data_IF_164145667997
#
_entry.id   IF_164145667997
#
_cell.length_a   1.000
_cell.length_b   1.000
_cell.length_c   1.000
_cell.angle_alpha   90.00
_cell.angle_beta   90.00
_cell.angle_gamma   90.00
#
_symmetry.space_group_name_H-M   'P 1'
#
loop_
_entity.id
_entity.type
_entity.pdbx_description
1 polymer ?
#
# COMPACT_ATOMS: atom_id res chain seq x y z
N UNK A 1 35.70 20.77 3.58
CA UNK A 1 34.75 20.06 3.28
C UNK A 1 35.31 19.69 1.56
N UNK A 2 35.51 18.45 1.60
CA UNK A 2 35.76 17.87 0.74
C UNK A 2 34.60 17.42 -0.58
N UNK A 3 34.37 18.06 -1.72
CA UNK A 3 33.45 17.68 -2.61
C UNK A 3 33.40 15.51 -2.45
N UNK A 4 32.12 15.78 -2.59
CA UNK A 4 32.13 14.38 -3.06
C UNK A 4 32.17 13.91 -4.06
N UNK A 5 33.06 12.93 -3.90
CA UNK A 5 33.96 12.06 -5.10
C UNK A 5 32.65 11.55 -5.62
N UNK A 6 32.18 12.35 -6.67
CA UNK A 6 31.25 11.42 -8.04
C UNK A 6 31.80 10.30 -8.25
N UNK A 7 31.12 8.63 -7.72
CA UNK A 7 31.22 7.31 -8.38
C UNK A 7 30.41 6.96 -9.45
N UNK A 8 30.70 6.69 -10.43
CA UNK A 8 29.86 5.99 -11.91
C UNK A 8 29.41 4.68 -11.84
N UNK A 9 28.28 4.66 -11.90
CA UNK A 9 28.23 3.30 -12.48
C UNK A 9 28.11 2.61 -13.85
N UNK A 10 28.86 1.69 -13.62
CA UNK A 10 29.27 0.81 -15.26
C UNK A 10 28.64 -0.05 -15.63
N UNK A 11 27.90 -0.32 -16.78
CA UNK A 11 26.80 -1.92 -16.75
C UNK A 11 27.45 -2.21 -18.17
N UNK A 12 28.41 -3.28 -18.28
CA UNK A 12 28.76 -4.09 -19.32
C UNK A 12 27.89 -5.00 -19.60
N UNK A 13 27.19 -5.25 -21.09
CA UNK A 13 26.37 -6.41 -21.05
C UNK A 13 26.76 -6.78 -22.49
N UNK A 14 27.14 -8.15 -22.73
CA UNK A 14 27.90 -8.70 -24.07
C UNK A 14 26.26 -9.78 -24.30
N UNK A 15 26.23 -9.60 -25.32
CA UNK A 15 25.33 -10.61 -26.56
C UNK A 15 25.77 -10.94 -28.03
N UNK A 16 24.94 -12.02 -28.06
CA UNK A 16 25.70 -12.77 -29.33
C UNK A 16 24.71 -12.21 -30.58
N UNK A 17 24.99 -11.50 -31.76
CA UNK A 17 24.52 -10.92 -32.59
C UNK A 17 24.17 -12.12 -33.56
N UNK A 18 23.52 -12.00 -33.78
CA UNK A 18 22.73 -12.67 -35.75
C UNK A 18 24.13 -12.11 -36.72
N UNK A 19 24.22 -13.28 -37.61
CA UNK A 19 25.20 -12.53 -38.85
C UNK A 19 24.79 -11.59 -39.52
N UNK A 20 23.49 -10.67 -39.74
CA UNK A 20 22.67 -9.89 -40.24
C UNK A 20 23.39 -8.53 -39.61
N UNK A 21 22.92 -8.73 -38.30
CA UNK A 21 22.85 -7.57 -37.38
C UNK A 21 24.43 -6.95 -37.46
N UNK A 22 24.35 -5.36 -37.19
CA UNK A 22 25.51 -4.52 -36.84
C UNK A 22 26.05 -4.76 -35.69
N UNK A 23 26.84 -3.22 -35.16
CA UNK A 23 27.18 -3.38 -33.54
C UNK A 23 26.15 -2.74 -33.32
N UNK A 24 25.67 -1.31 -34.06
CA UNK A 24 24.11 -0.62 -33.59
C UNK A 24 22.91 -1.39 -33.39
N UNK A 25 22.99 -2.81 -33.95
CA UNK A 25 21.41 -3.71 -33.57
C UNK A 25 21.39 -4.51 -32.12
N UNK A 26 23.26 -4.25 -31.93
CA UNK A 26 23.33 -4.85 -30.51
C UNK A 26 22.51 -4.82 -29.24
N UNK A 27 21.85 -3.73 -29.70
CA UNK A 27 21.17 -2.78 -28.53
C UNK A 27 19.69 -4.06 -28.24
N UNK A 28 19.19 -4.96 -29.86
CA UNK A 28 18.18 -5.86 -29.69
C UNK A 28 18.77 -6.72 -28.86
N UNK A 29 19.54 -7.30 -28.43
CA UNK A 29 20.04 -8.26 -27.86
C UNK A 29 20.27 -7.93 -26.70
N UNK A 30 20.71 -7.21 -26.24
CA UNK A 30 21.29 -6.17 -24.99
C UNK A 30 20.33 -5.89 -24.03
N UNK A 31 19.20 -5.23 -24.84
CA UNK A 31 17.95 -4.59 -23.78
C UNK A 31 17.47 -5.41 -22.97
N UNK A 32 16.84 -6.32 -22.72
CA UNK A 32 16.23 -7.19 -22.12
C UNK A 32 17.01 -7.61 -20.64
N UNK A 33 18.28 -7.73 -20.94
CA UNK A 33 18.91 -8.19 -19.77
C UNK A 33 19.32 -6.20 -19.10
N UNK A 34 19.78 -5.48 -19.93
CA UNK A 34 19.86 -3.85 -19.12
C UNK A 34 18.68 -3.49 -18.55
N UNK A 35 17.17 -4.15 -19.06
CA UNK A 35 15.54 -3.43 -18.64
C UNK A 35 15.26 -4.22 -17.36
N UNK A 36 16.43 -5.47 -17.53
CA UNK A 36 15.87 -6.12 -15.76
C UNK A 36 17.38 -5.82 -14.66
N UNK A 37 18.40 -5.35 -15.11
CA UNK A 37 19.45 -4.48 -14.34
C UNK A 37 18.98 -3.55 -13.95
N UNK A 38 18.27 -2.64 -14.55
CA UNK A 38 17.65 -1.37 -14.56
C UNK A 38 16.26 -1.96 -13.28
N UNK A 39 15.66 -3.00 -13.62
CA UNK A 39 14.06 -3.40 -12.67
C UNK A 39 15.26 -3.28 -11.39
N UNK A 40 16.48 -4.17 -11.30
CA UNK A 40 16.71 -4.69 -10.24
C UNK A 40 17.27 -3.08 -9.13
N UNK A 41 18.03 -2.43 -9.95
CA UNK A 41 18.58 -1.17 -9.03
C UNK A 41 17.98 -0.10 -8.43
N UNK A 42 16.43 0.08 -9.19
CA UNK A 42 14.95 0.62 -8.96
C UNK A 42 14.71 -0.26 -7.86
N UNK A 43 14.30 -1.08 -7.89
CA UNK A 43 13.86 -2.00 -6.48
C UNK A 43 14.55 -1.80 -5.42
N UNK A 44 16.22 -1.59 -5.49
CA UNK A 44 16.98 -1.85 -4.27
C UNK A 44 16.61 -0.15 -3.91
N UNK A 45 17.04 0.84 -4.89
CA UNK A 45 16.95 1.89 -4.46
C UNK A 45 15.99 2.77 -4.09
N UNK A 46 14.60 2.52 -4.38
CA UNK A 46 13.69 3.31 -4.91
C UNK A 46 13.90 4.23 -6.17
N UNK A 47 14.42 4.33 -6.80
CA UNK A 47 14.80 5.41 -7.75
C UNK A 47 14.13 4.80 -8.93
N UNK A 48 13.55 5.76 -9.88
CA UNK A 48 13.13 5.03 -11.18
C UNK A 48 14.03 5.17 -12.32
N UNK A 49 15.37 4.36 -12.23
CA UNK A 49 15.76 4.40 -13.34
C UNK A 49 15.78 3.67 -15.05
N UNK A 50 15.81 4.61 -15.64
CA UNK A 50 15.42 4.39 -17.05
C UNK A 50 16.82 3.97 -18.50
N UNK A 51 16.15 3.86 -19.21
CA UNK A 51 17.23 3.80 -20.50
C UNK A 51 18.04 4.74 -20.98
N UNK A 52 17.25 6.20 -20.51
CA UNK A 52 17.50 7.55 -20.89
C UNK A 52 18.62 7.99 -19.71
N UNK A 53 18.64 7.56 -18.61
CA UNK A 53 19.99 8.08 -17.72
C UNK A 53 21.25 7.48 -17.65
N UNK A 54 21.92 6.77 -18.66
CA UNK A 54 23.30 6.81 -19.05
C UNK A 54 23.36 8.34 -19.93
N UNK A 55 24.70 8.76 -19.39
CA UNK A 55 25.26 9.72 -19.78
C UNK A 55 25.96 9.58 -20.59
N UNK A 56 27.18 8.15 -20.97
CA UNK A 56 27.63 7.76 -22.24
C UNK A 56 27.10 6.44 -22.41
N UNK A 57 26.90 5.81 -23.63
CA UNK A 57 26.86 4.51 -24.15
C UNK A 57 27.77 4.13 -25.51
N UNK A 58 28.44 3.00 -25.19
CA UNK A 58 29.47 2.71 -25.95
C UNK A 58 29.10 1.18 -26.69
N UNK A 59 29.04 1.01 -27.72
CA UNK A 59 29.39 -0.47 -28.32
C UNK A 59 30.36 -1.03 -29.03
N UNK A 60 31.13 -2.18 -28.70
CA UNK A 60 32.11 -2.54 -29.91
C UNK A 60 32.34 -3.89 -30.20
N UNK A 61 32.17 -4.27 -31.22
CA UNK A 61 32.35 -6.00 -31.63
C UNK A 61 33.37 -7.07 -31.28
N UNK A 62 33.40 -7.44 -30.53
CA UNK A 62 34.06 -8.75 -30.16
C UNK A 62 34.67 -10.22 -30.64
N UNK A 63 35.59 -10.60 -31.51
CA UNK A 63 35.54 -11.41 -31.90
C UNK A 63 35.11 -12.95 -31.22
N UNK A 64 34.42 -13.22 -31.16
CA UNK A 64 34.33 -14.82 -30.68
C UNK A 64 35.23 -15.68 -30.53
N UNK A 65 36.03 -15.23 -29.36
CA UNK A 65 37.35 -16.19 -29.17
C UNK A 65 37.11 -17.15 -27.91
N UNK A 66 35.73 -17.19 -26.80
CA UNK A 66 36.03 -18.23 -25.74
C UNK A 66 34.59 -18.16 -25.46
N UNK A 67 33.79 -19.88 -25.61
CA UNK A 67 32.91 -19.79 -24.76
C UNK A 67 32.79 -19.54 -22.71
N UNK A 68 32.21 -18.59 -22.77
CA UNK A 68 32.25 -18.29 -21.44
C UNK A 68 31.70 -19.35 -20.01
N UNK A 69 33.02 -19.87 -19.68
CA UNK A 69 32.23 -21.15 -18.28
C UNK A 69 32.07 -20.15 -17.47
N UNK A 70 30.86 -20.18 -16.95
CA UNK A 70 30.32 -19.63 -15.85
C UNK A 70 30.58 -18.03 -15.22
N UNK A 71 29.61 -17.11 -15.54
CA UNK A 71 29.72 -16.00 -14.49
C UNK A 71 30.16 -16.14 -13.69
N UNK A 72 30.78 -15.51 -13.09
CA UNK A 72 31.11 -15.07 -11.43
C UNK A 72 30.67 -13.74 -11.20
N UNK A 73 29.34 -14.30 -10.51
CA UNK A 73 28.75 -12.77 -9.91
C UNK A 73 29.59 -12.75 -8.69
N UNK A 74 29.84 -11.26 -8.64
CA UNK A 74 30.58 -11.13 -7.19
C UNK A 74 30.05 -9.47 -7.55
N UNK A 75 29.80 -8.95 -5.62
CA UNK A 75 29.64 -7.80 -5.25
C UNK A 75 30.40 -7.49 -4.37
N UNK A 76 31.53 -6.47 -4.46
CA UNK A 76 32.25 -6.46 -3.54
C UNK A 76 31.53 -5.55 -2.18
N UNK A 77 30.52 -4.63 -2.46
CA UNK A 77 29.81 -3.56 -1.59
C UNK A 77 28.71 -3.03 -2.78
N UNK A 78 27.44 -2.85 -2.05
CA UNK A 78 26.17 -1.85 -2.57
C UNK A 78 25.78 -1.30 -1.57
N UNK A 79 26.22 -0.12 -1.55
CA UNK A 79 25.21 0.62 -0.32
C UNK A 79 23.94 1.91 -0.76
N UNK A 80 23.13 1.81 -0.19
CA UNK A 80 22.25 2.75 -0.68
C UNK A 80 21.63 3.50 0.37
N UNK A 81 22.00 5.10 0.42
CA UNK A 81 21.71 5.91 1.64
C UNK A 81 22.26 5.54 2.97
N UNK A 82 23.33 4.68 3.07
CA UNK A 82 24.12 4.28 4.07
C UNK A 82 23.70 2.98 4.61
N UNK A 83 22.73 2.05 3.77
CA UNK A 83 22.46 0.44 4.01
C UNK A 83 23.05 -0.18 2.93
N UNK A 84 23.32 -0.71 3.13
CA UNK A 84 23.92 -1.85 2.60
C UNK A 84 22.81 -3.17 1.98
N UNK A 85 23.08 -3.07 0.78
CA UNK A 85 21.97 -4.06 -0.20
C UNK A 85 22.70 -5.09 -0.30
N UNK A 86 24.37 -5.25 -0.68
CA UNK A 86 25.47 -6.00 -0.92
C UNK A 86 24.36 -7.74 -0.94
N UNK A 87 24.13 -7.85 0.02
CA UNK A 87 23.33 -9.52 0.22
C UNK A 87 21.96 -9.47 -1.61
N UNK A 88 21.13 -8.31 -1.00
CA UNK A 88 20.12 -8.39 -1.62
C UNK A 88 20.40 -8.37 -3.62
N UNK A 89 21.08 -7.71 -3.22
CA UNK A 89 21.83 -7.84 -5.11
C UNK A 89 22.13 -8.97 -5.89
N UNK A 90 23.25 -9.54 -4.53
CA UNK A 90 23.83 -10.94 -5.01
C UNK A 90 22.52 -11.88 -5.33
N UNK A 91 21.86 -11.69 -4.44
CA UNK A 91 20.31 -12.71 -4.21
C UNK A 91 19.51 -12.99 -6.01
N UNK A 92 19.23 -11.31 -6.16
CA UNK A 92 18.72 -10.74 -7.33
C UNK A 92 19.48 -11.40 -8.89
N UNK A 93 21.03 -11.12 -8.83
CA UNK A 93 21.52 -11.42 -9.45
C UNK A 93 21.59 -12.74 -10.03
N UNK A 94 21.77 -14.12 -8.53
CA UNK A 94 21.84 -15.31 -8.95
C UNK A 94 20.87 -15.86 -9.76
N UNK A 95 19.30 -15.36 -9.12
CA UNK A 95 18.54 -15.45 -9.58
C UNK A 95 18.08 -15.82 -11.28
N UNK A 96 19.03 -14.06 -11.85
CA UNK A 96 19.52 -13.83 -13.04
C UNK A 96 20.20 -15.13 -13.73
N UNK A 97 21.09 -15.64 -12.79
CA UNK A 97 22.10 -16.67 -13.55
C UNK A 97 21.32 -18.22 -13.12
N UNK A 98 20.71 -18.73 -12.84
CA UNK A 98 19.57 -19.73 -12.05
C UNK A 98 19.80 -20.56 -13.27
N UNK A 99 18.96 -20.35 -14.44
CA UNK A 99 18.62 -21.05 -15.29
C UNK A 99 16.96 -21.18 -15.44
N UNK A 100 16.63 -20.97 -14.31
CA UNK A 100 15.03 -20.77 -14.28
C UNK A 100 14.20 -19.83 -15.30
N UNK A 101 13.99 -20.20 -16.57
CA UNK A 101 13.16 -19.44 -17.24
C UNK A 101 11.83 -19.09 -16.46
N UNK A 102 10.84 -19.87 -15.76
CA UNK A 102 9.79 -19.52 -15.72
C UNK A 102 9.98 -18.35 -14.27
N UNK A 103 10.94 -18.43 -13.74
CA UNK A 103 11.59 -18.22 -12.26
C UNK A 103 12.49 -16.39 -12.28
N UNK A 104 12.66 -16.26 -13.58
CA UNK A 104 13.05 -15.24 -14.63
C UNK A 104 12.45 -14.44 -14.87
N UNK A 105 11.35 -15.01 -15.58
CA UNK A 105 10.20 -14.13 -16.39
C UNK A 105 9.06 -13.51 -15.11
N UNK A 106 8.99 -14.05 -14.35
CA UNK A 106 8.02 -13.67 -13.07
C UNK A 106 9.13 -12.39 -12.43
N UNK A 107 10.09 -13.15 -12.23
CA UNK A 107 10.98 -11.75 -11.51
C UNK A 107 11.25 -10.55 -12.48
N UNK A 108 11.54 -10.03 -13.65
CA UNK A 108 11.39 -9.77 -14.56
C UNK A 108 10.50 -8.57 -14.78
N UNK A 109 9.55 -9.27 -14.27
CA UNK A 109 7.83 -8.62 -14.58
C UNK A 109 7.74 -7.69 -13.59
N UNK A 110 8.19 -8.64 -12.42
CA UNK A 110 7.52 -8.03 -11.41
C UNK A 110 8.19 -6.98 -11.44
N UNK A 111 9.47 -6.39 -10.99
CA UNK A 111 10.36 -5.42 -11.27
C UNK A 111 10.05 -4.46 -12.38
N UNK A 112 10.10 -4.85 -14.05
CA UNK A 112 9.76 -4.14 -14.69
C UNK A 112 7.92 -3.09 -14.28
N UNK A 113 7.44 -4.22 -13.74
CA UNK A 113 5.98 -3.17 -13.66
C UNK A 113 6.37 -2.37 -12.38
N UNK A 114 6.55 -2.46 -11.59
CA UNK A 114 7.03 -1.45 -10.48
C UNK A 114 7.99 -0.55 -10.60
N UNK A 115 9.02 -0.75 -11.40
CA UNK A 115 9.77 0.42 -11.94
C UNK A 115 8.91 1.16 -12.88
N UNK A 116 8.30 0.46 -13.51
CA UNK A 116 6.93 1.79 -14.13
C UNK A 116 6.32 2.40 -13.18
N UNK A 117 5.98 2.01 -12.62
CA UNK A 117 5.40 2.71 -11.54
C UNK A 117 5.84 3.67 -10.75
N UNK A 118 7.42 3.46 -10.81
CA UNK A 118 8.19 4.49 -9.87
C UNK A 118 8.35 5.78 -10.87
N UNK A 119 8.53 5.27 -12.26
CA UNK A 119 8.59 6.40 -13.17
C UNK A 119 7.62 7.06 -13.03
N UNK A 120 6.13 6.79 -13.63
CA UNK A 120 4.82 7.47 -13.65
C UNK A 120 4.92 8.20 -12.53
N UNK A 121 5.16 7.62 -11.10
CA UNK A 121 5.07 8.49 -9.82
C UNK A 121 6.10 9.74 -10.11
N UNK A 122 7.38 9.89 -10.41
CA UNK A 122 8.23 10.36 -10.49
C UNK A 122 8.31 11.48 -11.19
N UNK A 123 7.24 11.38 -12.79
CA UNK A 123 7.28 12.37 -13.67
C UNK A 123 6.05 12.71 -13.14
N UNK A 124 5.05 12.63 -12.74
CA UNK A 124 3.70 13.13 -11.61
C UNK A 124 3.71 13.66 -10.64
N UNK A 125 5.21 13.76 -10.31
CA UNK A 125 5.15 14.29 -8.60
C UNK A 125 5.06 16.00 -8.50
N UNK A 126 4.92 16.59 -9.38
CA UNK A 126 4.04 18.16 -9.15
C UNK A 126 2.82 18.16 -9.21
N UNK A 127 2.20 17.26 -10.25
CA UNK A 127 0.83 17.30 -10.83
C UNK A 127 -0.30 16.51 -10.53
N UNK A 128 0.17 15.25 -9.98
CA UNK A 128 -0.36 13.97 -9.33
C UNK A 128 -0.91 13.34 -10.70
N UNK A 129 -0.55 13.56 -11.75
CA UNK A 129 -0.90 13.65 -13.39
C UNK A 129 -1.14 12.28 -13.55
N UNK A 130 -0.22 11.21 -12.96
CA UNK A 130 -0.58 10.09 -13.00
C UNK A 130 -1.05 9.04 -11.86
N UNK A 131 -1.66 9.24 -10.69
CA UNK A 131 -1.79 8.84 -9.89
C UNK A 131 -2.47 7.16 -10.13
N UNK A 132 -3.80 6.99 -11.00
CA UNK A 132 -4.34 5.92 -11.27
C UNK A 132 -3.80 4.71 -11.97
N UNK A 133 -2.51 5.24 -13.17
CA UNK A 133 -1.69 4.59 -13.40
C UNK A 133 -0.85 4.13 -12.76
N UNK A 134 -0.04 4.81 -12.07
CA UNK A 134 0.91 4.28 -10.66
C UNK A 134 -0.15 3.15 -10.40
N UNK A 135 -1.21 3.64 -9.23
CA UNK A 135 -2.04 2.56 -8.29
C UNK A 135 -2.14 0.98 -9.26
N UNK A 136 -2.38 1.38 -10.65
CA UNK A 136 -2.43 0.46 -11.35
C UNK A 136 -1.21 -0.20 -11.81
N UNK A 137 -0.21 -0.12 -11.81
CA UNK A 137 0.52 -0.16 -12.12
C UNK A 137 1.49 -1.07 -11.01
N UNK A 138 1.59 -0.44 -9.18
CA UNK A 138 1.64 -1.35 -8.02
C UNK A 138 1.00 -2.90 -8.06
N UNK A 139 -0.69 -2.42 -8.51
CA UNK A 139 -1.99 -3.05 -8.18
C UNK A 139 -1.55 -4.56 -8.49
N UNK A 140 -0.76 -4.36 -10.08
CA UNK A 140 -0.96 -5.61 -11.13
C UNK A 140 0.27 -6.11 -10.86
N UNK A 141 1.06 -5.56 -9.83
CA UNK A 141 2.33 -6.32 -9.39
C UNK A 141 1.53 -7.46 -8.22
N UNK A 142 0.54 -7.31 -7.17
CA UNK A 142 -0.24 -8.04 -6.86
C UNK A 142 -0.73 -8.91 -7.77
N UNK A 143 -1.55 -8.95 -8.43
CA UNK A 143 -2.29 -9.40 -9.61
C UNK A 143 -1.20 -10.69 -10.20
N UNK A 144 -0.28 -10.18 -10.63
CA UNK A 144 0.52 -11.34 -11.06
C UNK A 144 1.34 -12.20 -10.24
N UNK A 145 1.82 -11.99 -8.67
CA UNK A 145 2.05 -12.91 -7.86
C UNK A 145 1.08 -13.96 -7.90
N UNK A 146 -0.17 -13.30 -7.06
CA UNK A 146 -1.41 -14.21 -7.04
C UNK A 146 -1.99 -14.78 -8.36
N UNK A 147 -1.70 -14.75 -9.44
CA UNK A 147 -1.85 -15.61 -10.29
C UNK A 147 -0.62 -16.42 -10.62
N UNK A 148 0.84 -16.33 -10.08
CA UNK A 148 1.53 -17.09 -9.87
C UNK A 148 1.37 -18.41 -9.18
N UNK A 149 0.36 -18.52 -8.19
CA UNK A 149 -0.19 -19.32 -7.25
C UNK A 149 -1.20 -19.11 -7.29
N UNK A 150 -2.29 -19.74 -8.07
CA UNK A 150 -3.13 -19.72 -8.52
C UNK A 150 -3.51 -21.09 -8.84
N UNK A 151 -2.59 -21.98 -9.34
CA UNK A 151 -2.71 -22.76 -9.70
C UNK A 151 -2.80 -24.04 -8.26
N UNK A 152 -1.70 -23.26 -7.81
CA UNK A 152 -1.86 -23.66 -6.19
C UNK A 152 -3.02 -23.80 -4.83
N UNK A 153 -3.48 -22.53 -5.14
CA UNK A 153 -4.24 -22.26 -4.36
C UNK A 153 -5.51 -23.35 -4.73
N UNK A 154 -5.99 -23.42 -5.90
CA UNK A 154 -6.33 -23.97 -7.12
C UNK A 154 -6.97 -25.65 -5.90
N UNK A 155 -5.23 -26.05 -6.39
CA UNK A 155 -5.47 -27.95 -6.14
C UNK A 155 -5.30 -27.83 -4.44
N UNK A 156 -5.27 -26.64 -3.27
CA UNK A 156 -5.29 -27.19 -1.97
C UNK A 156 -6.81 -27.06 -1.89
N UNK A 157 -7.23 -26.15 -2.26
CA UNK A 157 -8.83 -26.03 -2.07
C UNK A 157 -9.35 -27.22 -2.69
N UNK A 158 -9.38 -27.78 -3.59
CA UNK A 158 -10.15 -29.24 -3.84
C UNK A 158 -9.75 -30.19 -2.98
N UNK A 159 -8.44 -30.55 -2.64
CA UNK A 159 -7.61 -31.33 -1.50
C UNK A 159 -8.33 -31.23 -0.77
N UNK A 160 -8.89 -29.84 0.07
CA UNK A 160 -9.25 -29.88 1.49
C UNK A 160 -11.08 -29.92 1.05
N UNK A 161 -11.27 -29.56 -0.25
CA UNK A 161 -13.40 -30.24 -0.15
C UNK A 161 -12.85 -31.56 -0.15
N UNK A 162 -12.56 -32.18 -0.61
CA UNK A 162 -12.35 -33.42 -1.24
C UNK A 162 -12.37 -34.37 0.57
N UNK A 163 -10.95 -33.93 1.36
CA UNK A 163 -10.94 -34.15 2.48
C UNK A 163 -12.44 -34.04 3.35
N UNK A 164 -12.79 -32.68 3.17
CA UNK A 164 -14.38 -31.97 4.29
C UNK A 164 -15.27 -33.33 3.59
N UNK A 165 -15.86 -33.44 2.11
CA UNK A 165 -16.31 -34.45 2.05
C UNK A 165 -16.65 -35.72 2.12
N UNK A 166 -15.05 -36.52 2.07
CA UNK A 166 -15.07 -37.83 2.66
C UNK A 166 -15.29 -37.90 4.27
N UNK A 167 -14.87 -37.05 5.14
CA UNK A 167 -15.34 -36.84 6.66
C UNK A 167 -16.93 -37.10 6.62
N UNK A 168 -17.28 -35.76 5.87
CA UNK A 168 -19.06 -36.07 6.31
C UNK A 168 -19.53 -37.04 6.14
N UNK A 169 -19.76 -37.55 5.11
CA UNK A 169 -19.93 -38.49 4.07
C UNK A 169 -19.60 -39.86 4.89
N UNK A 170 -18.46 -39.96 4.99
CA UNK A 170 -18.23 -41.28 5.96
C UNK A 170 -18.72 -41.38 7.17
N UNK A 171 -17.99 -40.06 8.52
CA UNK A 171 -18.52 -40.06 9.66
C UNK A 171 -20.29 -39.66 9.86
N UNK A 172 -20.79 -38.87 9.29
CA UNK A 172 -22.03 -38.34 9.32
C UNK A 172 -22.95 -39.09 8.76
N UNK A 173 -22.79 -39.17 7.62
CA UNK A 173 -24.01 -39.91 6.52
C UNK A 173 -23.98 -41.30 6.55
N UNK A 174 -22.33 -42.28 7.21
CA UNK A 174 -21.88 -43.78 7.48
C UNK A 174 -22.15 -44.22 6.15
N UNK A 175 -21.39 -43.57 4.84
CA UNK A 175 -21.46 -43.84 3.70
C UNK A 175 -20.18 -44.72 3.38
N UNK A 176 -20.52 -45.99 2.60
CA UNK A 176 -19.19 -46.80 2.54
C UNK A 176 -18.63 -47.55 1.17
N UNK A 177 -17.56 -47.78 0.93
CA UNK A 177 -17.18 -48.63 -0.32
C UNK A 177 -17.25 -47.59 -1.52
N UNK A 178 -17.83 -48.53 -2.72
CA UNK A 178 -18.17 -47.41 -3.71
C UNK A 178 -19.13 -46.44 -3.69
N UNK A 179 -20.40 -46.62 -2.67
CA UNK A 179 -21.43 -45.57 -2.58
C UNK A 179 -21.17 -44.32 -2.02
N UNK A 180 -19.74 -44.49 -1.35
CA UNK A 180 -18.86 -43.33 -0.67
C UNK A 180 -18.47 -42.46 -1.70
N UNK A 181 -17.87 -43.24 -2.78
CA UNK A 181 -16.81 -42.55 -3.79
C UNK A 181 -17.47 -42.36 -4.85
N UNK A 182 -18.70 -42.12 -5.22
CA UNK A 182 -19.33 -41.86 -6.21
C UNK A 182 -20.14 -41.19 -5.43
N UNK A 183 -20.60 -40.84 -4.30
CA UNK A 183 -20.98 -39.04 -3.69
C UNK A 183 -20.50 -38.30 -3.99
N UNK A 184 -19.33 -38.48 -3.35
CA UNK A 184 -17.62 -37.51 -3.52
C UNK A 184 -17.67 -36.95 -4.47
N UNK A 185 -17.45 -37.83 -5.58
CA UNK A 185 -17.25 -37.07 -6.89
C UNK A 185 -18.49 -36.74 -7.80
N UNK A 186 -19.54 -37.05 -7.06
CA UNK A 186 -20.72 -36.37 -7.32
C UNK A 186 -20.80 -34.97 -6.67
N UNK A 187 -20.93 -34.78 -5.64
CA UNK A 187 -20.91 -33.07 -4.51
C UNK A 187 -20.00 -32.33 -5.10
N UNK A 188 -18.16 -33.27 -5.09
CA UNK A 188 -17.03 -32.36 -5.46
C UNK A 188 -17.62 -31.35 -7.25
N UNK A 189 -18.06 -32.06 -8.02
CA UNK A 189 -18.51 -31.86 -9.18
C UNK A 189 -19.77 -30.64 -9.08
N UNK A 190 -20.64 -30.53 -8.26
CA UNK A 190 -21.32 -29.53 -7.80
C UNK A 190 -20.52 -28.35 -7.18
N UNK A 191 -19.67 -28.85 -6.40
CA UNK A 191 -18.93 -27.63 -5.26
C UNK A 191 -17.59 -26.83 -5.93
N UNK A 192 -17.46 -27.60 -6.97
CA UNK A 192 -16.11 -26.85 -8.12
C UNK A 192 -16.83 -25.61 -8.70
N UNK A 193 -17.46 -25.80 -9.49
CA UNK A 193 -18.04 -24.32 -10.01
C UNK A 193 -18.59 -23.10 -8.86
N UNK A 194 -18.56 -23.67 -7.14
CA UNK A 194 -19.31 -21.91 -6.66
C UNK A 194 -17.69 -21.76 -6.03
N UNK A 195 -16.59 -22.51 -5.91
CA UNK A 195 -15.18 -22.56 -5.96
C UNK A 195 -14.92 -21.48 -6.42
N UNK A 196 -14.96 -21.47 -7.87
CA UNK A 196 -14.69 -21.02 -8.98
C UNK A 196 -14.97 -19.25 -8.79
N UNK A 197 -16.09 -19.46 -8.90
CA UNK A 197 -16.72 -17.96 -8.83
C UNK A 197 -16.47 -17.51 -7.49
N UNK A 198 -16.05 -17.91 -6.62
CA UNK A 198 -15.41 -17.66 -5.35
C UNK A 198 -13.80 -17.20 -5.06
N UNK A 199 -13.57 -17.34 -6.32
CA UNK A 199 -11.65 -16.86 -6.10
C UNK A 199 -11.60 -16.05 -7.17
N UNK A 200 -12.14 -14.70 -6.63
CA UNK A 200 -12.24 -13.57 -6.86
C UNK A 200 -10.54 -12.89 -6.84
N UNK A 201 -10.27 -11.58 -7.42
CA UNK A 201 -8.61 -11.26 -7.54
C UNK A 201 -8.83 -11.08 -5.93
N UNK A 202 -9.52 -10.55 -5.01
CA UNK A 202 -8.92 -10.19 -3.86
C UNK A 202 -8.50 -11.27 -3.26
N UNK A 203 -9.60 -12.75 -3.12
CA UNK A 203 -9.40 -13.56 -2.71
C UNK A 203 -7.80 -14.51 -3.05
N UNK A 204 -7.48 -14.09 -4.17
CA UNK A 204 -6.35 -14.94 -4.75
C UNK A 204 -4.88 -14.16 -3.95
N UNK A 205 -4.85 -12.27 -4.46
CA UNK A 205 -4.26 -12.27 -3.44
C UNK A 205 -4.16 -11.95 -1.77
N UNK A 206 -4.86 -12.20 -1.10
CA UNK A 206 -5.00 -12.69 0.17
C UNK A 206 -3.94 -13.93 0.55
N UNK A 207 -4.54 -15.16 -0.49
CA UNK A 207 -4.03 -16.11 -0.14
C UNK A 207 -2.57 -16.18 -0.48
N UNK A 208 -1.98 -15.50 -1.83
CA UNK A 208 -0.67 -15.17 -2.01
C UNK A 208 -0.15 -14.76 -0.80
N UNK A 209 -0.69 -13.26 0.01
CA UNK A 209 -0.12 -12.61 1.36
C UNK A 209 0.14 -13.59 2.62
N UNK A 210 -0.97 -14.61 2.43
CA UNK A 210 -0.76 -15.64 3.62
C UNK A 210 0.57 -16.26 3.81
N UNK A 211 0.56 -17.18 2.27
CA UNK A 211 1.59 -17.56 1.98
C UNK A 211 3.31 -16.83 2.26
N UNK A 212 3.01 -15.66 2.31
CA UNK A 212 4.07 -14.82 2.82
C UNK A 212 4.39 -14.50 3.93
N UNK A 213 3.16 -14.42 4.72
CA UNK A 213 3.52 -14.32 6.33
C UNK A 213 2.75 -12.99 6.04
N UNK A 214 2.39 -11.90 4.94
CA UNK A 214 1.55 -10.82 5.21
C UNK A 214 0.51 -10.53 4.87
N UNK A 215 -0.40 -11.65 5.46
CA UNK A 215 -1.80 -11.53 5.93
C UNK A 215 -2.19 -11.71 7.36
N UNK A 216 -2.69 -10.40 7.52
CA UNK A 216 -3.40 -10.60 8.93
C UNK A 216 -4.74 -9.34 8.13
N UNK A 217 -5.94 -9.32 10.03
CA UNK A 217 -6.98 -8.91 9.29
C UNK A 217 -7.00 -7.34 9.18
N UNK A 218 -5.61 -6.60 9.34
CA UNK A 218 -5.83 -5.33 8.66
C UNK A 218 -5.12 -5.30 7.24
N UNK A 219 -4.52 -5.84 7.00
CA UNK A 219 -4.07 -6.40 5.28
C UNK A 219 -5.16 -6.61 4.51
N UNK A 220 -5.87 -7.94 5.05
CA UNK A 220 -7.28 -8.49 4.57
C UNK A 220 -7.92 -7.30 4.19
N UNK A 221 -8.42 -6.52 4.69
CA UNK A 221 -9.57 -5.01 5.17
C UNK A 221 -8.33 -4.37 3.86
N UNK A 222 -7.49 -4.01 4.03
CA UNK A 222 -6.98 -3.23 2.84
C UNK A 222 -7.03 -3.81 1.58
N UNK A 223 -6.72 -5.45 1.15
CA UNK A 223 -6.81 -5.55 -0.10
C UNK A 223 -8.42 -5.65 -0.43
N UNK A 224 -9.29 -5.42 0.10
CA UNK A 224 -10.79 -5.24 -0.11
C UNK A 224 -10.72 -3.72 -0.82
N UNK A 225 -10.43 -2.87 0.25
CA UNK A 225 -10.85 -1.41 -0.54
C UNK A 225 -8.91 -1.47 -1.89
N UNK A 226 -8.36 -2.00 -2.25
CA UNK A 226 -7.26 -1.55 -3.36
C UNK A 226 -8.11 -2.55 -4.29
N UNK A 227 -8.97 -3.69 -4.64
CA UNK A 227 -9.61 -3.88 -5.55
C UNK A 227 -11.27 -3.40 -5.97
N UNK A 228 -11.28 -2.30 -4.57
CA UNK A 228 -12.48 -1.79 -5.08
C UNK A 228 -12.14 -0.34 -5.90
N UNK A 229 -10.76 0.27 -5.45
CA UNK A 229 -10.54 1.49 -6.02
C UNK A 229 -10.34 0.82 -7.60
N UNK A 230 -9.47 -0.37 -7.75
CA UNK A 230 -9.32 -1.18 -9.28
C UNK A 230 -10.02 -1.25 -9.69
N UNK A 231 -11.33 -1.55 -9.43
CA UNK A 231 -12.62 -1.66 -9.91
C UNK A 231 -13.42 -0.65 -10.49
N UNK A 232 -12.78 0.04 -9.53
CA UNK A 232 -13.48 1.78 -10.08
C UNK A 232 -13.12 2.36 -11.33
N UNK A 233 -11.42 2.09 -11.02
CA UNK A 233 -10.80 2.60 -12.34
C UNK A 233 -11.27 2.06 -13.70
N UNK A 234 -10.86 0.37 -13.65
CA UNK A 234 -11.47 -0.34 -14.77
C UNK A 234 -12.56 -0.25 -15.33
N UNK A 235 -13.89 0.07 -14.20
CA UNK A 235 -14.92 -0.36 -15.18
C UNK A 235 -15.42 1.25 -15.53
N UNK A 236 -14.71 2.42 -15.19
CA UNK A 236 -14.00 3.70 -16.25
C UNK A 236 -15.70 4.28 -15.22
N UNK A 237 -16.07 4.55 -14.32
CA UNK A 237 -16.86 5.22 -13.24
C UNK A 237 -16.55 6.47 -13.59
N UNK A 238 -18.01 7.40 -13.74
CA UNK A 238 -17.93 8.72 -13.91
C UNK A 238 -17.26 9.52 -13.07
N UNK A 239 -16.24 10.10 -13.41
CA UNK A 239 -15.81 11.09 -12.64
C UNK A 239 -15.59 12.69 -12.01
N UNK A 240 -17.30 13.30 -12.82
CA UNK A 240 -17.31 14.57 -12.56
C UNK A 240 -17.27 14.74 -11.47
N UNK A 241 -16.86 15.72 -10.56
CA UNK A 241 -16.56 16.54 -9.32
C UNK A 241 -17.06 18.06 -9.40
N UNK A 242 -18.19 18.17 -8.48
CA UNK A 242 -18.21 19.93 -8.39
C UNK A 242 -17.31 20.47 -7.58
N UNK A 243 -16.24 19.81 -6.90
CA UNK A 243 -14.93 20.04 -5.83
C UNK A 243 -14.17 19.39 -5.61
N UNK A 244 -12.99 19.86 -5.93
CA UNK A 244 -11.66 18.37 -5.79
C UNK A 244 -10.96 18.94 -4.36
N UNK A 245 -10.37 17.90 -3.64
CA UNK A 245 -8.89 18.25 -2.62
C UNK A 245 -8.05 18.75 -2.56
N UNK A 246 -6.85 19.27 -1.94
CA UNK A 246 -6.09 19.27 -1.80
C UNK A 246 -5.28 18.20 -1.98
N UNK A 247 -3.53 18.07 -3.20
CA UNK A 247 -3.24 18.15 -3.92
C UNK A 247 -4.03 18.41 -5.35
N UNK A 248 -4.58 19.57 -5.75
CA UNK A 248 -5.49 19.67 -6.79
C UNK A 248 -5.11 18.61 -8.14
N UNK A 249 -6.31 17.45 -8.23
CA UNK A 249 -5.81 16.62 -9.41
C UNK A 249 -5.15 17.24 -10.56
N UNK A 250 -4.83 16.51 -11.63
CA UNK A 250 -4.43 17.17 -13.18
C UNK A 250 -5.38 16.91 -13.70
N UNK A 251 -5.45 15.99 -14.08
CA UNK A 251 -7.29 14.99 -14.26
C UNK A 251 -8.53 14.42 -12.82
N UNK A 252 -10.09 14.34 -13.55
CA UNK A 252 -10.56 14.10 -12.79
C UNK A 252 -10.18 12.57 -12.41
N UNK A 253 -10.01 12.55 -11.08
CA UNK A 253 -10.68 10.86 -10.66
C UNK A 253 -11.63 10.12 -10.44
N UNK A 254 -11.32 8.95 -10.97
CA UNK A 254 -12.61 7.81 -11.52
C UNK A 254 -12.97 7.11 -10.21
N UNK A 255 -11.66 7.23 -9.08
CA UNK A 255 -12.11 6.89 -7.82
C UNK A 255 -11.41 8.06 -6.59
N UNK A 256 -12.16 8.41 -5.33
CA UNK A 256 -11.69 9.97 -4.44
C UNK A 256 -10.24 9.41 -4.25
N UNK A 257 -10.08 8.31 -3.84
CA UNK A 257 -9.00 7.89 -2.53
C UNK A 257 -7.90 7.38 -3.17
N UNK A 258 -7.68 7.39 -4.69
CA UNK A 258 -6.32 6.85 -5.03
C UNK A 258 -5.31 6.94 -4.49
N UNK A 259 -5.63 8.50 -4.45
CA UNK A 259 -4.11 9.09 -3.15
C UNK A 259 -3.57 8.59 -2.04
N UNK A 260 -5.09 8.30 -0.98
CA UNK A 260 -4.53 7.40 -0.08
C UNK A 260 -3.99 6.38 0.08
N UNK A 261 -4.64 5.93 -1.61
CA UNK A 261 -4.18 4.06 -0.91
C UNK A 261 -2.97 3.81 -1.99
N UNK A 262 -2.03 5.13 -2.81
CA UNK A 262 -0.99 4.78 -3.56
C UNK A 262 0.37 4.15 -2.77
N UNK A 263 0.80 4.89 -1.80
CA UNK A 263 1.61 4.40 -0.66
C UNK A 263 1.02 2.77 0.07
N UNK A 264 -0.09 2.58 0.40
CA UNK A 264 -0.01 0.97 0.48
C UNK A 264 -0.09 0.11 -0.70
N UNK A 265 -0.22 0.09 -1.68
CA UNK A 265 -0.11 -0.26 -2.95
C UNK A 265 1.98 -0.52 -3.37
N UNK A 266 2.02 1.04 -3.04
CA UNK A 266 3.72 1.08 -3.74
C UNK A 266 4.48 -0.51 -2.39
N UNK A 267 4.32 0.16 -1.26
CA UNK A 267 5.01 -0.40 -0.10
C UNK A 267 4.62 -2.52 -0.56
N UNK A 268 3.40 -2.61 -0.17
CA UNK A 268 2.96 -3.64 -0.41
C UNK A 268 3.10 -4.68 -1.47
N UNK A 269 3.09 -4.18 -2.34
CA UNK A 269 4.03 -4.50 -3.80
C UNK A 269 5.75 -4.41 -3.45
N UNK A 270 5.86 -3.95 -3.03
CA UNK A 270 7.64 -4.08 -3.17
C UNK A 270 7.87 -5.19 -1.93
N UNK A 271 6.83 -4.96 -1.23
CA UNK A 271 6.63 -6.17 0.32
C UNK A 271 7.32 -7.54 -0.21
N UNK A 272 5.79 -7.94 -0.92
CA UNK A 272 5.59 -9.07 -2.11
C UNK A 272 6.41 -9.44 -2.49
N UNK A 273 7.00 -8.87 -3.38
CA UNK A 273 8.31 -8.80 -4.39
C UNK A 273 9.46 -9.29 -3.79
N UNK A 274 9.66 -8.25 -2.36
CA UNK A 274 10.86 -8.87 -1.42
C UNK A 274 10.66 -10.47 -0.98
N UNK A 275 9.42 -10.65 -0.53
CA UNK A 275 8.88 -12.07 0.15
C UNK A 275 9.16 -13.17 -1.08
N UNK A 276 8.66 -12.76 -2.06
CA UNK A 276 8.24 -13.91 -2.98
C UNK A 276 9.82 -14.47 -3.44
N UNK A 277 11.15 -13.32 -3.37
CA UNK A 277 12.55 -13.79 -3.38
C UNK A 277 13.46 -13.95 -2.72
N UNK A 278 12.64 -14.01 -0.77
CA UNK A 278 12.94 -15.05 -0.28
C UNK A 278 14.51 -13.50 0.90
N UNK A 279 13.83 -12.38 0.31
CA UNK A 279 14.12 -10.83 0.70
C UNK A 279 13.36 -10.10 1.69
N UNK A 280 14.13 -9.64 2.43
CA UNK A 280 13.42 -8.14 3.63
C UNK A 280 13.16 -7.29 3.43
N UNK A 281 13.85 -7.18 1.71
CA UNK A 281 13.74 -5.31 1.16
C UNK A 281 12.65 -5.04 1.41
N UNK A 282 12.23 -3.80 1.52
CA UNK A 282 11.26 -2.82 2.35
C UNK A 282 10.11 -3.28 3.23
N UNK A 283 10.83 -3.87 4.14
CA UNK A 283 10.17 -4.48 5.90
C UNK A 283 9.85 -3.29 6.03
N UNK A 284 11.33 -2.39 6.69
CA UNK A 284 10.49 -1.33 7.60
C UNK A 284 9.55 -0.29 7.40
N UNK A 285 9.95 -0.33 6.06
CA UNK A 285 8.55 1.21 5.18
C UNK A 285 7.32 0.59 4.82
N UNK A 286 7.52 -1.29 5.25
CA UNK A 286 6.24 -1.78 5.47
C UNK A 286 5.18 -1.53 6.36
N UNK A 287 5.96 -2.07 7.18
CA UNK A 287 6.02 -2.22 9.13
C UNK A 287 5.10 -1.16 9.18
N UNK A 288 5.72 0.22 9.01
CA UNK A 288 5.82 1.61 9.28
C UNK A 288 4.60 2.34 8.66
N UNK A 289 4.18 1.70 7.62
CA UNK A 289 2.43 2.02 6.92
C UNK A 289 1.22 0.90 7.41
N UNK A 290 1.81 -0.07 7.71
CA UNK A 290 1.04 -1.16 8.40
C UNK A 290 0.36 -0.52 9.65
N UNK A 291 1.32 -0.20 10.86
CA UNK A 291 1.04 0.37 11.68
C UNK A 291 0.00 1.28 11.60
N UNK A 292 -0.32 2.22 11.15
CA UNK A 292 -1.01 3.16 10.44
C UNK A 292 -2.28 2.38 10.05
N UNK A 293 -2.46 1.24 9.43
CA UNK A 293 -3.83 0.68 9.36
C UNK A 293 -4.68 0.98 10.14
N UNK A 294 -5.99 1.19 9.98
CA UNK A 294 -6.86 0.79 10.84
C UNK A 294 -7.65 -0.65 10.73
N UNK A 295 -8.47 -1.39 11.31
CA UNK A 295 -8.36 -2.52 11.96
C UNK A 295 -9.88 -2.56 10.92
N UNK A 296 -10.69 -3.66 10.35
CA UNK A 296 -12.00 -3.27 9.67
C UNK A 296 -13.18 -2.82 10.80
N UNK A 297 -13.98 -2.66 9.81
CA UNK A 297 -14.93 -1.73 9.96
C UNK A 297 -16.17 -2.95 11.24
N UNK A 298 -16.27 -3.88 10.78
CA UNK A 298 -16.91 -5.14 11.64
C UNK A 298 -15.97 -4.83 13.27
N UNK A 299 -14.89 -4.90 13.21
CA UNK A 299 -13.57 -4.76 14.55
C UNK A 299 -14.26 -3.71 15.24
N UNK A 300 -14.41 -2.76 14.50
CA UNK A 300 -14.18 -1.47 15.36
C UNK A 300 -15.51 -0.99 15.52
N UNK A 301 -16.79 -1.86 15.37
CA UNK A 301 -18.00 -1.56 15.35
C UNK A 301 -18.51 -2.75 16.48
N UNK A 302 -17.81 -3.68 16.67
CA UNK A 302 -17.96 -4.44 17.86
C UNK A 302 -17.23 -4.06 18.98
N UNK A 303 -16.20 -3.45 19.29
CA UNK A 303 -15.23 -2.79 20.01
C UNK A 303 -15.90 -1.44 20.96
N UNK A 304 -16.91 -0.62 19.91
CA UNK A 304 -17.78 -0.02 20.61
C UNK A 304 -19.16 -0.64 20.92
N UNK A 305 -19.39 -1.48 20.23
CA UNK A 305 -21.15 -2.05 20.88
C UNK A 305 -20.52 -3.18 22.20
N UNK A 306 -19.25 -3.48 22.33
CA UNK A 306 -18.93 -3.99 23.69
C UNK A 306 -18.44 -3.19 24.34
N UNK A 307 -18.43 -1.34 23.96
CA UNK A 307 -17.88 -0.85 25.47
C UNK A 307 -16.69 -1.15 25.73
N UNK A 308 -15.78 -1.85 24.88
CA UNK A 308 -14.30 -2.49 25.55
C UNK A 308 -13.39 -0.93 25.83
N UNK A 309 -13.89 0.14 25.15
CA UNK A 309 -12.66 1.34 25.48
C UNK A 309 -13.23 2.09 26.94
N UNK A 310 -14.23 1.27 27.45
CA UNK A 310 -14.10 1.89 29.13
C UNK A 310 -13.36 1.22 30.31
N UNK A 311 -12.21 -0.16 29.62
CA UNK A 311 -11.68 -0.79 30.65
C UNK A 311 -10.06 -0.36 30.24
N UNK A 312 -10.29 0.56 29.32
CA UNK A 312 -8.91 1.17 28.89
C UNK A 312 -8.51 2.45 29.19
N UNK A 313 -7.00 2.46 29.73
CA UNK A 313 -6.56 3.53 30.01
C UNK A 313 -6.36 4.48 28.49
N UNK A 314 -6.28 5.93 28.67
CA UNK A 314 -6.35 6.41 27.56
C UNK A 314 -5.05 6.16 27.03
N UNK A 315 -4.08 6.12 27.49
CA UNK A 315 -2.38 5.24 26.79
C UNK A 315 -2.98 4.03 25.63
N UNK A 316 -3.70 3.03 26.71
CA UNK A 316 -3.99 1.84 26.13
C UNK A 316 -4.35 2.21 24.50
N UNK A 317 -6.08 2.86 24.99
CA UNK A 317 -6.64 2.71 23.63
C UNK A 317 -5.87 3.96 22.67
N UNK A 318 -4.91 4.79 22.52
CA UNK A 318 -3.95 5.19 21.44
C UNK A 318 -2.81 4.57 20.84
N UNK A 319 -2.61 3.01 21.71
CA UNK A 319 -1.95 2.68 21.48
C UNK A 319 -2.69 1.46 20.14
N UNK A 320 -3.77 1.43 20.59
CA UNK A 320 -4.66 0.07 20.20
C UNK A 320 -4.48 -1.14 20.52
N UNK A 321 -4.42 -1.16 21.87
CA UNK A 321 -3.96 -2.69 22.60
C UNK A 321 -5.24 -3.76 22.27
N UNK A 322 -6.47 -3.41 22.50
CA UNK A 322 -7.34 -4.22 21.99
C UNK A 322 -7.58 -4.05 20.23
N UNK A 323 -7.42 -5.11 19.48
CA UNK A 323 -7.92 -5.48 18.50
C UNK A 323 -6.87 -4.12 17.39
N UNK A 324 -6.13 -3.53 17.88
CA UNK A 324 -5.70 -2.50 16.98
C UNK A 324 -6.15 -1.24 16.73
N UNK A 325 -7.96 -1.35 17.60
CA UNK A 325 -8.81 0.27 17.52
C UNK A 325 -8.17 1.56 18.40
N UNK A 326 -8.15 2.31 17.63
CA UNK A 326 -7.97 3.42 18.19
C UNK A 326 -8.80 4.69 17.68
N UNK A 327 -8.19 5.54 18.49
CA UNK A 327 -9.57 6.89 18.28
C UNK A 327 -9.81 7.53 17.05
N UNK A 328 -8.61 7.38 15.88
CA UNK A 328 -8.66 7.15 15.05
C UNK A 328 -9.28 6.50 13.49
N UNK A 329 -9.62 5.51 14.04
CA UNK A 329 -10.33 3.99 13.24
C UNK A 329 -11.90 4.34 14.02
N UNK A 330 -12.64 4.78 14.97
CA UNK A 330 -13.55 4.93 15.61
C UNK A 330 -14.11 6.41 14.30
N UNK A 331 -13.11 7.57 14.46
CA UNK A 331 -13.38 8.96 13.92
C UNK A 331 -13.75 8.55 12.25
N UNK A 332 -12.80 7.61 11.69
CA UNK A 332 -13.04 7.26 10.38
C UNK A 332 -14.29 6.63 9.90
N UNK A 333 -14.85 5.59 11.21
CA UNK A 333 -16.31 4.63 10.99
C UNK A 333 -17.05 6.08 10.98
N UNK A 334 -17.11 7.49 11.64
CA UNK A 334 -18.14 8.23 12.03
C UNK A 334 -18.03 8.77 10.69
N UNK A 335 -17.08 9.42 10.10
CA UNK A 335 -16.79 10.37 8.59
C UNK A 335 -17.69 9.61 7.73
N UNK A 336 -17.54 7.66 7.55
CA UNK A 336 -17.99 7.04 6.89
C UNK A 336 -19.86 6.82 6.95
N UNK A 337 -20.26 7.40 8.25
CA UNK A 337 -21.53 7.41 8.37
C UNK A 337 -22.01 6.15 8.99
N UNK A 338 -21.25 5.26 9.09
CA UNK A 338 -21.37 4.27 9.77
C UNK A 338 -22.02 4.02 11.19
N UNK A 339 -21.41 5.06 12.22
CA UNK A 339 -21.91 5.86 13.39
C UNK A 339 -21.98 6.73 14.11
N UNK A 340 -23.25 7.49 15.10
CA UNK A 340 -23.74 8.49 15.12
C UNK A 340 -22.80 9.41 16.01
N UNK A 341 -22.95 10.20 16.12
CA UNK A 341 -21.82 11.36 16.67
C UNK A 341 -22.22 10.77 18.46
N UNK A 342 -23.31 10.53 19.23
CA UNK A 342 -23.17 10.13 20.41
C UNK A 342 -22.29 9.02 20.84
N UNK A 343 -22.15 8.29 19.54
CA UNK A 343 -21.07 6.50 19.75
C UNK A 343 -19.72 7.15 19.92
N UNK A 344 -19.50 8.37 18.79
CA UNK A 344 -18.68 8.96 18.71
C UNK A 344 -17.75 9.84 20.16
N UNK A 345 -18.65 10.57 20.51
CA UNK A 345 -18.78 11.42 21.90
C UNK A 345 -18.60 10.10 22.96
N UNK A 346 -19.29 9.51 23.18
CA UNK A 346 -19.18 8.16 24.32
C UNK A 346 -17.90 7.38 24.21
N UNK A 347 -17.12 6.67 23.08
CA UNK A 347 -16.10 6.33 22.93
C UNK A 347 -14.78 7.10 23.13
N UNK A 348 -15.01 8.49 22.83
CA UNK A 348 -13.77 9.26 22.80
C UNK A 348 -13.73 10.44 23.67
N UNK A 349 -14.46 10.38 24.71
CA UNK A 349 -14.80 11.45 26.18
C UNK A 349 -13.85 11.63 27.02
N UNK A 350 -13.37 10.07 27.38
CA UNK A 350 -12.67 10.02 28.59
C UNK A 350 -11.42 9.83 28.24
N UNK A 351 -10.59 9.74 26.80
CA UNK A 351 -9.56 10.02 25.67
C UNK A 351 -9.24 11.59 26.22
N UNK A 352 -10.02 12.72 25.63
CA UNK A 352 -9.95 13.89 25.86
C UNK A 352 -9.74 14.64 27.10
N UNK A 353 -10.87 14.07 27.96
CA UNK A 353 -10.77 14.83 29.75
C UNK A 353 -9.35 13.95 29.96
N UNK A 354 -8.84 13.22 30.46
CA UNK A 354 -8.16 12.64 31.20
C UNK A 354 -6.77 13.08 30.21
N UNK A 355 -6.53 12.70 29.50
CA UNK A 355 -5.33 12.88 28.87
C UNK A 355 -4.69 14.39 28.58
N UNK A 356 -2.65 14.15 28.73
CA UNK A 356 -2.36 14.97 28.47
C UNK A 356 -1.13 14.99 27.42
N UNK A 357 -1.87 16.55 26.77
CA UNK A 357 -1.13 16.67 25.08
C UNK A 357 -0.23 17.02 25.15
N UNK A 358 0.18 15.51 24.04
CA UNK A 358 1.41 14.99 23.55
C UNK A 358 1.22 15.24 22.24
N UNK A 359 2.36 16.07 20.98
CA UNK A 359 1.88 15.69 19.67
C UNK A 359 1.98 14.77 19.47
N UNK A 360 2.10 13.77 19.48
CA UNK A 360 1.31 12.13 18.89
C UNK A 360 0.22 11.88 19.40
N UNK A 361 -0.31 12.40 20.42
CA UNK A 361 -1.77 12.89 20.70
C UNK A 361 -2.53 13.28 20.04
N UNK A 362 -1.72 14.59 19.95
CA UNK A 362 -2.78 15.83 19.18
C UNK A 362 -2.86 15.30 18.06
N UNK A 363 -1.83 14.98 17.42
CA UNK A 363 -2.25 14.05 15.91
C UNK A 363 -3.53 13.24 15.69
N UNK A 364 -3.10 12.26 17.01
CA UNK A 364 -4.36 10.98 16.51
C UNK A 364 -5.70 11.76 16.82
N UNK A 365 -5.94 13.37 17.69
CA UNK A 365 -7.37 13.41 18.02
C UNK A 365 -7.75 14.52 17.23
N UNK A 366 -6.63 15.13 16.58
CA UNK A 366 -7.16 15.85 15.78
C UNK A 366 -7.96 16.21 14.78
N UNK A 367 -8.78 15.48 14.07
CA UNK A 367 -9.85 15.59 13.35
C UNK A 367 -10.90 15.42 14.46
N UNK A 368 -10.56 14.31 15.42
CA UNK A 368 -12.15 13.98 16.35
C UNK A 368 -12.45 14.88 16.98
N UNK A 369 -11.26 16.19 17.50
CA UNK A 369 -11.61 17.22 18.07
C UNK A 369 -12.39 18.32 17.08
N UNK A 370 -11.68 18.72 15.99
CA UNK A 370 -12.55 19.32 15.01
C UNK A 370 -14.47 19.13 14.79
N UNK A 371 -14.79 17.66 15.05
CA UNK A 371 -15.84 16.80 14.97
C UNK A 371 -16.70 17.18 15.80
N UNK A 372 -15.75 16.85 17.43
CA UNK A 372 -16.27 17.25 18.93
C UNK A 372 -16.59 19.02 19.49
N UNK A 373 -15.70 19.25 18.29
CA UNK A 373 -15.49 20.73 18.92
C UNK A 373 -17.54 21.78 19.11
N UNK A 374 -18.25 20.94 18.16
CA UNK A 374 -19.60 21.26 18.35
C UNK A 374 -20.51 20.37 18.59
N UNK A 375 -20.23 19.42 19.85
CA UNK A 375 -20.23 18.17 20.62
C UNK A 375 -21.34 19.51 22.12
N UNK A 376 -22.85 18.70 22.08
CA UNK A 376 -23.59 19.19 23.07
C UNK A 376 -23.29 19.14 24.70
N UNK A 377 -21.85 18.73 24.90
CA UNK A 377 -21.28 18.58 26.62
C UNK A 377 -20.61 19.59 25.64
N UNK A 378 -20.85 20.34 26.76
CA UNK A 378 -20.32 21.92 27.02
C UNK A 378 -18.72 21.54 27.22
N UNK A 379 -18.73 20.97 28.14
CA UNK A 379 -17.22 20.62 28.64
C UNK A 379 -16.16 19.66 27.65
N UNK A 380 -16.60 18.53 26.71
CA UNK A 380 -15.80 18.10 26.30
C UNK A 380 -15.67 18.73 25.13
N UNK A 381 -16.60 19.55 24.42
CA UNK A 381 -16.91 20.69 23.07
C UNK A 381 -15.31 22.05 23.72
N UNK A 382 -15.55 22.44 24.77
CA UNK A 382 -14.80 23.43 25.09
C UNK A 382 -12.94 22.88 24.90
N UNK A 383 -13.33 21.60 25.73
CA UNK A 383 -11.77 20.46 25.68
C UNK A 383 -11.06 20.63 24.26
N UNK A 384 -11.71 19.90 23.10
CA UNK A 384 -11.67 19.89 21.44
C UNK A 384 -11.02 21.39 21.07
N UNK A 385 -12.06 22.61 21.72
CA UNK A 385 -11.82 23.58 20.96
C UNK A 385 -10.28 23.86 21.53
N UNK A 386 -9.90 23.30 23.26
CA UNK A 386 -8.85 23.74 23.54
C UNK A 386 -7.33 23.21 22.66
N UNK A 387 -8.17 21.77 22.31
CA UNK A 387 -6.73 21.14 21.71
C UNK A 387 -6.01 21.46 20.53
N UNK A 388 -7.19 22.15 19.38
CA UNK A 388 -7.06 22.36 18.55
C UNK A 388 -6.28 23.28 18.55
N UNK A 389 -6.55 24.74 18.73
CA UNK A 389 -5.92 26.01 19.69
C UNK A 389 -4.19 25.10 19.90
N UNK A 390 -4.24 24.28 20.96
CA UNK A 390 -2.85 23.75 20.65
C UNK A 390 -2.05 23.05 20.21
N UNK A 391 -2.79 22.53 19.33
CA UNK A 391 -2.72 21.65 17.72
C UNK A 391 -1.96 23.08 16.67
N UNK A 392 -2.88 23.81 16.76
CA UNK A 392 -2.49 24.97 15.28
C UNK A 392 -1.03 26.08 15.98
N UNK A 393 -0.82 26.13 17.69
CA UNK A 393 0.38 27.11 17.61
C UNK A 393 1.52 26.20 17.96
N UNK A 394 1.56 24.59 18.00
CA UNK A 394 2.18 24.02 18.36
C UNK A 394 2.60 23.68 16.88
N UNK A 395 2.21 23.63 15.99
CA UNK A 395 2.42 22.72 14.47
C UNK A 395 2.07 21.48 14.84
N UNK A 396 1.18 20.77 15.51
CA UNK A 396 0.75 19.54 15.96
C UNK A 396 -0.31 18.75 15.17
N UNK A 397 -0.83 19.41 14.37
CA UNK A 397 -2.05 19.09 13.63
C UNK A 397 -1.67 17.70 12.74
N UNK A 398 -0.56 17.69 12.40
CA UNK A 398 -0.26 16.95 10.94
C UNK A 398 -1.04 16.83 9.79
N UNK A 399 -1.69 17.93 9.55
CA UNK A 399 -1.88 18.39 8.60
C UNK A 399 -0.54 19.83 8.29
N UNK A 400 -0.18 20.19 6.77
CA UNK A 400 0.49 21.34 6.06
C UNK A 400 -0.06 22.41 6.13
N UNK A 401 -1.19 22.29 6.04
CA UNK A 401 -2.17 23.22 6.76
C UNK A 401 -3.83 22.81 7.22
N UNK A 402 -4.09 23.65 8.33
CA UNK A 402 -4.94 23.49 9.15
C UNK A 402 -6.51 23.77 8.30
N UNK A 403 -6.33 24.59 7.65
CA UNK A 403 -7.50 24.83 6.64
C UNK A 403 -7.99 23.51 5.49
N UNK A 404 -7.01 22.62 5.76
CA UNK A 404 -6.82 20.91 4.66
C UNK A 404 -7.72 20.27 5.79
N UNK A 405 -8.16 20.09 6.77
CA UNK A 405 -9.04 19.56 7.42
C UNK A 405 -9.94 19.19 7.29
N UNK A 406 -10.25 21.09 7.54
CA UNK A 406 -11.57 21.01 7.27
C UNK A 406 -12.51 21.08 5.45
N UNK A 407 -11.39 20.72 4.82
CA UNK A 407 -12.10 20.73 3.56
C UNK A 407 -12.34 19.46 3.20
N UNK A 408 -11.58 18.42 3.92
CA UNK A 408 -11.85 16.62 4.58
C UNK A 408 -12.90 16.36 4.54
N UNK A 409 -12.95 17.49 5.89
CA UNK A 409 -14.47 17.02 6.73
C UNK A 409 -15.81 17.22 5.93
N UNK A 410 -15.22 18.38 5.18
CA UNK A 410 -17.02 18.81 3.93
C UNK A 410 -16.68 18.32 3.03
N UNK A 411 -15.72 17.56 2.48
CA UNK A 411 -15.32 16.95 1.07
C UNK A 411 -16.28 15.52 1.65
N UNK A 412 -16.30 14.70 2.83
CA UNK A 412 -17.29 13.72 3.57
C UNK A 412 -18.42 14.46 3.91
N UNK A 413 -19.09 15.50 3.45
CA UNK A 413 -20.31 15.71 3.82
C UNK A 413 -20.43 16.22 5.42
N UNK A 414 -19.33 16.21 5.97
CA UNK A 414 -19.58 17.02 7.32
C UNK A 414 -19.27 18.47 7.46
N UNK A 415 -19.98 19.05 8.69
CA UNK A 415 -19.89 20.41 8.61
C UNK A 415 -19.90 21.10 9.87
N UNK A 416 -18.23 21.17 10.36
CA UNK A 416 -17.83 21.36 11.55
C UNK A 416 -18.30 23.46 11.60
N UNK A 417 -18.97 23.65 12.43
CA UNK A 417 -19.35 24.81 12.40
C UNK A 417 -18.14 25.53 13.06
N UNK A 418 -17.88 25.66 14.55
CA UNK A 418 -17.20 26.27 15.11
C UNK A 418 -15.72 26.12 14.48
N UNK A 419 -15.25 25.24 13.92
CA UNK A 419 -14.23 25.27 13.15
C UNK A 419 -14.07 26.44 12.18
N UNK A 420 -14.74 25.89 11.38
CA UNK A 420 -15.14 27.03 10.26
C UNK A 420 -15.22 28.81 10.82
N UNK A 421 -15.84 28.71 11.68
CA UNK A 421 -15.83 30.22 12.44
C UNK A 421 -14.82 30.85 12.66
N UNK A 422 -14.28 30.03 13.50
CA UNK A 422 -12.70 30.06 14.30
C UNK A 422 -11.44 30.56 12.54
N UNK A 423 -11.47 29.33 12.09
CA UNK A 423 -10.58 29.80 10.74
C UNK A 423 -11.11 31.07 10.13
N UNK A 424 -12.18 31.62 10.08
CA UNK A 424 -12.56 32.35 9.37
C UNK A 424 -12.41 33.62 10.06
N UNK A 425 -12.31 33.89 10.90
CA UNK A 425 -11.93 34.94 12.08
C UNK A 425 -10.31 35.47 12.17
N UNK A 426 -9.58 33.96 12.19
CA UNK A 426 -8.52 34.13 12.28
C UNK A 426 -8.15 34.82 10.83
N UNK A 427 -8.39 34.35 9.82
CA UNK A 427 -8.13 34.66 8.44
C UNK A 427 -8.58 36.13 7.63
N UNK A 428 -9.43 36.74 8.46
CA UNK A 428 -9.77 37.94 8.66
C UNK A 428 -8.96 38.58 9.49
N UNK A 429 -8.65 38.53 10.45
CA UNK A 429 -7.39 39.09 11.33
C UNK A 429 -6.38 39.05 10.86
N UNK A 430 -5.95 38.42 9.91
CA UNK A 430 -4.68 38.23 9.24
C UNK A 430 -4.54 38.64 8.00
N UNK A 431 -5.63 39.51 7.50
CA UNK A 431 -6.06 40.16 6.54
C UNK A 431 -5.83 41.88 6.83
N UNK A 432 -6.35 42.13 8.24
CA UNK A 432 -6.19 43.58 8.73
C UNK A 432 -4.42 43.98 8.98
N UNK A 433 -4.20 45.10 8.79
CA UNK A 433 -3.04 45.52 9.35
C UNK A 433 -2.96 45.58 10.52
N UNK A 434 -1.18 45.88 10.97
CA UNK A 434 -1.33 45.39 12.82
C UNK A 434 -1.94 46.77 12.97
N UNK A 435 -2.69 46.64 13.52
CA UNK A 435 -2.99 48.20 14.42
C UNK A 435 -2.09 48.50 15.46
N UNK A 436 -1.81 49.80 14.98
CA UNK A 436 -0.51 50.75 15.81
C UNK A 436 -1.11 50.74 17.07
N UNK A 437 -1.19 50.20 18.38
CA UNK A 437 -1.87 50.69 19.52
C UNK A 437 -0.62 51.44 19.89
N UNK A 438 -0.78 52.89 19.80
CA UNK A 438 -0.60 54.08 20.88
C UNK A 438 -0.47 53.84 22.19
#
# INVERSE_FOLDING_TARGET
MSSPKFGYLIIDIEAQLDQIDGAMESARHSRPRFLILLGILSFLSGYPFDVGDPEESRGSLIPQRRRWKNLSLKAEAFFINGHDRTRHLLQLLQLLSSGQEDTLRLTASLLDRWRKALFLEHQGDSSTAFLEDCFLAYFHVLELLATHHQKEQGTEARQKLDSFLRGFLASTLKLRGEHLEQSIKKWSGQLEPLMTTAQSAGSKIKYTLDRYGLLDLKTAALIDQLVKVRNAIAHGQQGYRKAVLWPVPAFFPLHSDVGDFLDFAKFLSARSISAQLGMDAWDPHWRALHDELHPPADVVSSFIRNQAFRALSPSDFLQGIVDGVRPSSITWLYIDGRIKLPALEESLQEVFMRSRPTERLVRELFLPAIILADSNNKALAACCQRLILLATRKDWSGFSNTKDALRALEFHGLEPTWFRNWLTERSLHALMPPSHQD
#
